data_IF_569335059801
#
_entry.id   IF_569335059801
#
_cell.length_a   1.000
_cell.length_b   1.000
_cell.length_c   1.000
_cell.angle_alpha   90.00
_cell.angle_beta   90.00
_cell.angle_gamma   90.00
#
_symmetry.space_group_name_H-M   'P 1'
#
loop_
_entity.id
_entity.type
_entity.pdbx_description
1 polymer ?
#
# COMPACT_ATOMS: atom_id res chain seq x y z
N UNK A 1 0.77 5.19 -14.93
CA UNK A 1 0.58 3.67 -14.15
C UNK A 1 0.24 3.29 -13.11
N UNK A 2 0.13 4.04 -11.73
CA UNK A 2 -0.85 3.82 -10.63
C UNK A 2 -2.16 3.66 -10.81
N UNK A 3 -2.77 4.20 -11.52
CA UNK A 3 -3.55 4.45 -12.34
C UNK A 3 -4.76 2.86 -13.04
N UNK A 4 -3.44 2.34 -13.98
CA UNK A 4 -3.67 1.29 -15.04
C UNK A 4 -3.66 0.19 -14.14
N UNK A 5 -2.46 0.27 -12.88
CA UNK A 5 -2.46 -0.48 -11.71
C UNK A 5 -3.81 -1.10 -11.01
N UNK A 6 -3.85 0.53 -10.38
CA UNK A 6 -5.48 0.21 -9.72
C UNK A 6 -6.38 -0.25 -10.40
N UNK A 7 -6.81 0.33 -11.58
CA UNK A 7 -7.93 -0.56 -12.32
C UNK A 7 -8.00 -1.56 -12.92
N UNK A 8 -6.84 -2.44 -12.95
CA UNK A 8 -6.64 -3.78 -13.17
C UNK A 8 -6.86 -4.30 -11.42
N UNK A 9 -6.93 -3.85 -10.75
CA UNK A 9 -7.16 -4.39 -9.30
C UNK A 9 -8.64 -4.42 -9.27
N UNK A 10 -8.82 -3.32 -9.38
CA UNK A 10 -10.14 -3.08 -9.44
C UNK A 10 -11.47 -4.07 -10.13
N UNK A 11 -10.85 -4.01 -10.96
CA UNK A 11 -11.82 -5.20 -12.19
C UNK A 11 -10.93 -6.46 -12.43
N UNK A 12 -10.54 -6.98 -11.64
CA UNK A 12 -10.49 -8.25 -11.20
C UNK A 12 -10.87 -8.00 -10.09
N UNK A 13 -11.33 -7.34 -8.81
CA UNK A 13 -11.66 -7.25 -7.77
C UNK A 13 -13.26 -7.88 -7.88
N UNK A 14 -14.06 -6.69 -8.58
CA UNK A 14 -15.35 -7.63 -9.12
C UNK A 14 -15.27 -8.27 -9.62
N UNK A 15 -14.61 -9.27 -10.71
CA UNK A 15 -14.40 -10.43 -11.34
C UNK A 15 -14.49 -11.59 -10.55
N UNK A 16 -13.99 -11.36 -9.43
CA UNK A 16 -14.47 -12.89 -8.61
C UNK A 16 -15.65 -13.00 -7.70
N UNK A 17 -16.45 -11.74 -7.85
CA UNK A 17 -17.85 -11.46 -7.48
C UNK A 17 -19.11 -11.42 -8.59
N UNK A 18 -18.57 -10.86 -9.34
CA UNK A 18 -19.40 -11.42 -11.04
C UNK A 18 -18.58 -11.63 -12.32
N UNK A 19 -18.07 -12.90 -11.89
CA UNK A 19 -17.17 -13.67 -13.30
C UNK A 19 -18.21 -12.93 -14.82
N UNK A 20 -16.72 -12.39 -15.43
CA UNK A 20 -17.69 -11.97 -17.29
C UNK A 20 -18.34 -10.60 -16.90
N UNK A 21 -18.00 -10.18 -15.96
CA UNK A 21 -18.46 -8.38 -15.67
C UNK A 21 -17.25 -7.78 -16.26
N UNK A 22 -15.98 -8.36 -16.94
CA UNK A 22 -14.81 -7.78 -17.77
C UNK A 22 -13.77 -8.65 -18.37
N UNK A 23 -14.40 -8.39 -20.07
CA UNK A 23 -14.07 -9.79 -20.68
C UNK A 23 -12.24 -10.04 -20.33
N UNK A 24 -11.70 -10.90 -20.57
CA UNK A 24 -9.87 -11.23 -20.02
C UNK A 24 -9.44 -10.56 -21.12
N UNK A 25 -9.71 -10.73 -22.57
CA UNK A 25 -8.77 -10.00 -23.44
C UNK A 25 -8.76 -8.53 -23.12
N UNK A 26 -9.29 -8.08 -22.62
CA UNK A 26 -9.50 -6.46 -21.62
C UNK A 26 -8.71 -6.30 -20.71
N UNK A 27 -8.77 -6.90 -19.74
CA UNK A 27 -7.81 -7.22 -18.49
C UNK A 27 -6.13 -8.04 -19.23
N UNK A 28 -6.16 -8.51 -20.05
CA UNK A 28 -5.04 -8.58 -21.27
C UNK A 28 -4.03 -7.85 -21.43
N UNK A 29 -5.28 -6.76 -22.67
CA UNK A 29 -4.78 -5.35 -22.75
C UNK A 29 -3.94 -4.54 -21.85
N UNK A 30 -4.50 -4.95 -20.52
CA UNK A 30 -4.43 -3.67 -19.68
C UNK A 30 -3.10 -4.00 -18.89
N UNK A 31 -2.91 -5.49 -18.68
CA UNK A 31 -1.44 -6.07 -18.29
C UNK A 31 -0.92 -5.86 -19.20
N UNK A 32 -0.59 -5.96 -20.58
CA UNK A 32 0.07 -5.96 -21.40
C UNK A 32 0.57 -4.30 -21.68
N UNK A 33 -0.05 -3.60 -21.54
CA UNK A 33 0.42 -1.98 -21.11
C UNK A 33 0.75 -1.46 -20.04
N UNK A 34 0.96 -2.38 -18.77
CA UNK A 34 1.74 -2.48 -17.48
C UNK A 34 3.26 -2.71 -17.86
N UNK A 35 3.13 -3.98 -18.43
CA UNK A 35 4.17 -5.02 -18.90
C UNK A 35 5.40 -3.64 -19.88
N UNK A 36 4.37 -3.30 -21.00
CA UNK A 36 5.21 -2.51 -22.07
C UNK A 36 6.05 -1.11 -21.70
N UNK A 37 5.28 -0.72 -20.20
CA UNK A 37 5.65 0.51 -19.26
C UNK A 37 6.74 0.23 -18.22
N UNK A 38 7.08 -1.01 -18.34
CA UNK A 38 8.47 -1.94 -17.55
C UNK A 38 9.64 -1.33 -18.20
N UNK A 39 10.64 -1.08 -17.42
CA UNK A 39 12.02 -0.97 -17.99
C UNK A 39 12.55 -2.07 -17.41
N UNK A 40 13.83 -2.19 -18.45
CA UNK A 40 14.68 -3.29 -18.13
C UNK A 40 15.29 -3.54 -17.01
N UNK A 41 15.10 -3.01 -15.48
CA UNK A 41 16.16 -3.12 -13.97
C UNK A 41 14.60 -3.38 -13.49
N UNK A 42 13.36 -3.62 -14.15
CA UNK A 42 11.97 -3.40 -13.08
C UNK A 42 10.97 -2.51 -12.76
N UNK A 43 11.62 -1.46 -12.65
CA UNK A 43 11.07 -0.19 -12.43
C UNK A 43 9.92 0.02 -13.37
N UNK A 44 8.63 0.95 -13.28
CA UNK A 44 7.95 1.03 -14.08
C UNK A 44 8.07 2.62 -14.73
N UNK A 45 7.68 3.03 -15.77
CA UNK A 45 7.99 4.47 -16.22
C UNK A 45 6.61 5.15 -15.32
N UNK A 46 6.49 6.36 -14.83
CA UNK A 46 5.12 6.73 -13.93
C UNK A 46 4.18 7.20 -14.84
N UNK A 47 4.79 7.84 -16.01
CA UNK A 47 3.51 8.54 -17.08
C UNK A 47 4.05 7.81 -18.32
N UNK A 48 2.53 8.32 -18.95
CA UNK A 48 2.72 8.02 -20.42
C UNK A 48 1.40 8.88 -20.70
N UNK A 49 2.68 9.69 -21.70
CA UNK A 49 2.07 11.09 -22.69
C UNK A 49 2.32 10.25 -24.40
N UNK A 50 1.18 10.19 -25.09
CA UNK A 50 1.55 10.37 -26.42
C UNK A 50 1.99 11.66 -27.42
N UNK A 51 1.90 12.57 -27.14
CA UNK A 51 2.13 13.60 -27.63
C UNK A 51 3.98 14.48 -27.13
N UNK A 52 4.29 13.80 -26.09
CA UNK A 52 5.22 13.60 -26.06
C UNK A 52 6.34 12.60 -25.73
N UNK A 53 6.12 11.49 -26.94
CA UNK A 53 6.94 11.14 -26.64
C UNK A 53 6.92 9.65 -26.04
N UNK A 54 5.80 9.34 -26.02
CA UNK A 54 4.80 8.21 -24.94
C UNK A 54 5.53 8.02 -23.09
N UNK A 55 6.43 7.24 -23.40
CA UNK A 55 7.02 6.85 -22.03
C UNK A 55 7.94 8.01 -21.21
N UNK A 56 7.52 8.39 -20.09
CA UNK A 56 8.19 9.59 -19.47
C UNK A 56 8.71 9.16 -18.02
N UNK A 57 9.64 9.39 -17.79
CA UNK A 57 10.74 9.26 -16.39
C UNK A 57 10.80 10.28 -16.08
N UNK A 58 10.38 12.14 -16.13
CA UNK A 58 10.89 12.77 -15.05
C UNK A 58 10.57 13.21 -13.71
N UNK A 59 9.50 12.37 -12.90
CA UNK A 59 9.04 11.43 -12.23
C UNK A 59 8.69 10.76 -11.75
N UNK A 60 8.98 9.87 -10.62
CA UNK A 60 8.48 8.65 -10.09
C UNK A 60 7.80 8.90 -9.19
N UNK A 61 6.72 8.07 -8.63
CA UNK A 61 5.75 7.93 -7.41
C UNK A 61 6.76 6.65 -6.87
N UNK A 62 6.43 7.02 -5.69
CA UNK A 62 6.77 5.85 -4.76
C UNK A 62 5.62 4.31 -4.76
N UNK A 63 4.78 5.13 -5.09
CA UNK A 63 3.41 3.93 -4.83
C UNK A 63 3.44 3.37 -6.03
N UNK A 64 3.14 3.82 -7.49
CA UNK A 64 3.07 3.18 -8.37
C UNK A 64 3.30 1.83 -8.83
N UNK A 65 4.32 1.80 -8.62
CA UNK A 65 5.19 0.45 -9.14
C UNK A 65 4.73 -0.42 -8.33
N UNK A 66 4.18 -0.67 -7.01
CA UNK A 66 3.56 -1.72 -6.22
C UNK A 66 2.37 -1.83 -6.71
N UNK A 67 1.53 -0.86 -7.17
CA UNK A 67 -0.16 -0.63 -7.08
C UNK A 67 -0.34 -1.72 -8.71
N UNK A 68 0.93 -1.54 -9.53
CA UNK A 68 0.61 -2.34 -10.94
C UNK A 68 1.21 -3.49 -10.57
N UNK A 69 2.38 -3.52 -9.85
CA UNK A 69 2.91 -5.15 -9.65
C UNK A 69 1.61 -5.93 -8.84
N UNK A 70 0.89 -5.35 -7.96
CA UNK A 70 -0.58 -6.09 -7.47
C UNK A 70 -1.57 -6.50 -8.14
N UNK A 71 -1.64 -5.64 -9.15
CA UNK A 71 -2.37 -5.73 -10.65
C UNK A 71 -2.12 -7.06 -11.41
N UNK A 72 -0.86 -7.10 -11.53
CA UNK A 72 -0.38 -7.85 -12.28
C UNK A 72 -0.36 -9.17 -11.39
N UNK A 73 0.00 -9.49 -10.52
CA UNK A 73 0.01 -10.65 -9.14
C UNK A 73 -2.00 -11.21 -9.55
N UNK A 74 -2.89 -10.41 -9.45
CA UNK A 74 -4.02 -10.63 -9.40
C UNK A 74 -4.37 -11.02 -10.75
N UNK A 75 -3.85 -10.50 -12.15
CA UNK A 75 -3.98 -10.93 -13.53
C UNK A 75 -3.18 -12.15 -13.14
N UNK A 76 -2.31 -12.39 -12.48
CA UNK A 76 -1.80 -14.07 -13.21
C UNK A 76 -2.75 -15.08 -12.31
N UNK A 77 -3.30 -14.57 -11.17
CA UNK A 77 -4.14 -15.99 -11.04
C UNK A 77 -5.16 -16.46 -11.49
N UNK A 78 -6.03 -15.07 -12.31
CA UNK A 78 -6.56 -15.43 -13.30
C UNK A 78 -6.24 -16.21 -14.85
N UNK A 79 -5.33 -15.40 -14.97
CA UNK A 79 -4.74 -15.61 -16.59
C UNK A 79 -3.90 -16.83 -16.46
N UNK A 80 -2.98 -17.14 -15.31
CA UNK A 80 -2.14 -18.09 -15.16
C UNK A 80 -0.77 -17.65 -16.23
N UNK A 81 -0.41 -17.13 -16.95
CA UNK A 81 0.64 -16.33 -17.73
C UNK A 81 1.71 -16.10 -17.22
N UNK A 82 3.05 -16.28 -17.04
CA UNK A 82 4.54 -16.20 -16.79
C UNK A 82 4.63 -14.82 -16.70
N UNK A 83 4.17 -14.35 -17.76
CA UNK A 83 4.45 -12.96 -18.39
C UNK A 83 3.95 -11.80 -16.95
N UNK A 84 3.13 -12.04 -16.68
CA UNK A 84 2.38 -10.94 -15.56
C UNK A 84 3.05 -11.36 -13.91
N UNK A 85 3.33 -12.60 -13.56
CA UNK A 85 4.59 -13.15 -12.68
C UNK A 85 5.83 -12.48 -12.39
N UNK A 86 6.57 -12.89 -13.36
CA UNK A 86 7.42 -12.36 -13.92
C UNK A 86 8.00 -11.16 -13.96
N UNK A 87 6.86 -10.42 -14.58
CA UNK A 87 7.18 -8.70 -14.41
C UNK A 87 6.74 -8.14 -13.13
N UNK A 88 6.10 -8.66 -12.43
CA UNK A 88 5.51 -8.39 -11.14
C UNK A 88 6.40 -8.44 -10.21
N UNK A 89 7.63 -10.05 -10.46
CA UNK A 89 8.70 -10.39 -9.41
C UNK A 89 9.67 -9.06 -9.74
N UNK A 90 9.69 -9.16 -11.14
CA UNK A 90 10.66 -8.21 -11.71
C UNK A 90 11.37 -7.09 -10.66
N UNK A 91 9.98 -6.12 -10.45
CA UNK A 91 9.65 -4.97 -9.88
C UNK A 91 9.44 -5.49 -8.33
N UNK A 92 9.29 -6.22 -8.02
CA UNK A 92 9.31 -6.67 -6.31
C UNK A 92 10.95 -6.81 -6.02
N UNK A 93 11.65 -7.19 -6.71
CA UNK A 93 13.14 -7.89 -6.59
C UNK A 93 13.77 -6.41 -6.78
N UNK A 94 13.06 -5.43 -7.56
CA UNK A 94 14.34 -4.27 -7.95
C UNK A 94 13.96 -3.42 -6.72
N UNK A 95 13.33 -3.13 -6.27
CA UNK A 95 12.78 -2.84 -4.63
C UNK A 95 13.39 -3.33 -3.51
N UNK A 96 13.48 -4.84 -3.43
CA UNK A 96 13.82 -5.42 -2.70
C UNK A 96 15.73 -5.22 -2.33
N UNK A 97 16.11 -4.99 -3.80
CA UNK A 97 17.80 -4.67 -3.86
C UNK A 97 18.20 -3.78 -3.18
N UNK A 98 17.50 -2.81 -2.81
CA UNK A 98 18.14 -1.13 -2.40
C UNK A 98 18.41 -1.53 -0.70
N UNK A 99 19.27 -0.67 -0.54
CA UNK A 99 19.57 -0.73 1.07
C UNK A 99 19.19 -0.33 1.78
N UNK A 100 19.25 -1.12 2.75
CA UNK A 100 18.14 -1.19 4.26
C UNK A 100 18.16 0.05 5.03
N UNK A 101 19.24 0.80 4.81
CA UNK A 101 19.28 2.09 5.58
C UNK A 101 18.45 3.06 4.33
N UNK A 102 18.16 2.87 3.66
CA UNK A 102 17.40 4.10 2.37
C UNK A 102 15.54 3.27 2.25
N UNK A 103 14.97 2.80 2.70
CA UNK A 103 14.02 1.38 2.66
C UNK A 103 12.81 2.76 3.21
N UNK A 104 12.29 3.29 1.71
CA UNK A 104 11.04 4.23 2.39
C UNK A 104 9.44 3.69 2.13
N UNK A 105 9.06 3.68 3.33
CA UNK A 105 7.58 2.97 3.79
C UNK A 105 6.77 3.25 2.42
N UNK A 106 6.87 2.17 2.09
CA UNK A 106 5.53 1.87 0.97
C UNK A 106 4.53 0.16 1.10
N UNK A 107 3.42 0.46 1.49
CA UNK A 107 2.41 -0.67 2.25
C UNK A 107 2.04 -1.28 0.59
N UNK A 108 2.18 -1.18 -0.29
CA UNK A 108 1.49 -1.29 -1.49
C UNK A 108 2.63 -2.74 -1.22
N UNK A 109 4.03 -2.20 -1.76
CA UNK A 109 4.62 -3.53 -1.74
C UNK A 109 4.55 -4.51 -0.55
N UNK A 110 4.62 -4.58 0.39
CA UNK A 110 3.87 -5.35 1.69
C UNK A 110 3.14 -6.57 1.20
N UNK A 111 1.44 -5.40 0.40
CA UNK A 111 0.33 -6.11 -0.28
C UNK A 111 0.66 -7.08 -1.10
N UNK A 112 1.60 -6.28 -1.97
CA UNK A 112 2.14 -7.14 -3.33
C UNK A 112 3.05 -8.57 -2.85
N UNK A 113 3.94 -7.86 -2.33
CA UNK A 113 5.17 -9.13 -1.58
C UNK A 113 3.85 -10.57 -0.91
N UNK A 114 2.97 -10.31 0.14
CA UNK A 114 2.13 -10.90 0.21
C UNK A 114 1.18 -11.70 -0.87
N UNK A 115 0.80 -11.30 -1.57
CA UNK A 115 -0.17 -11.87 -2.56
C UNK A 115 1.13 -12.80 -3.61
N UNK A 116 2.85 -11.88 -4.10
CA UNK A 116 3.43 -13.03 -4.77
C UNK A 116 3.69 -14.31 -3.65
N UNK A 117 3.80 -14.26 -2.51
CA UNK A 117 4.03 -15.25 -1.86
C UNK A 117 3.19 -16.51 -1.73
N UNK A 118 1.97 -16.18 -1.87
CA UNK A 118 1.00 -16.66 -2.19
C UNK A 118 0.56 -17.47 -3.52
N UNK A 119 0.90 -17.09 -3.91
CA UNK A 119 0.33 -17.77 -5.60
C UNK A 119 0.63 -19.35 -5.78
N UNK A 120 -0.43 -19.97 -6.20
CA UNK A 120 -0.30 -21.09 -6.71
C UNK A 120 0.49 -21.34 -8.19
N UNK A 121 1.29 -22.03 -8.05
CA UNK A 121 2.24 -22.50 -9.15
C UNK A 121 3.10 -21.36 -9.93
N UNK A 122 3.55 -20.59 -8.81
CA UNK A 122 4.74 -19.92 -9.43
C UNK A 122 5.59 -20.15 -8.36
N UNK A 123 6.71 -20.80 -8.52
CA UNK A 123 7.91 -21.17 -7.98
C UNK A 123 8.94 -20.36 -7.47
N UNK A 124 8.84 -19.43 -6.78
CA UNK A 124 10.48 -18.78 -6.35
C UNK A 124 10.92 -19.51 -5.80
N UNK A 125 12.85 -19.02 -6.04
CA UNK A 125 13.85 -20.16 -5.15
C UNK A 125 13.56 -19.21 -4.10
N UNK A 126 14.05 -20.35 -2.79
CA UNK A 126 14.18 -19.69 -1.49
C UNK A 126 15.12 -18.27 -1.28
N UNK A 127 15.71 -18.07 -1.92
CA UNK A 127 17.03 -16.87 -2.60
C UNK A 127 15.77 -15.98 -2.96
N UNK A 128 14.93 -15.84 -3.63
CA UNK A 128 14.23 -14.84 -4.15
C UNK A 128 13.16 -14.83 -3.08
N UNK A 129 12.41 -15.83 -2.18
CA UNK A 129 11.74 -15.71 -1.18
C UNK A 129 12.19 -14.62 -0.18
N UNK A 130 13.49 -15.35 0.42
CA UNK A 130 14.31 -14.57 1.73
C UNK A 130 14.58 -12.99 1.29
N UNK A 131 14.77 -12.95 -0.32
CA UNK A 131 15.18 -11.23 -0.59
C UNK A 131 14.05 -10.56 -0.16
N UNK A 132 12.78 -11.21 -0.92
CA UNK A 132 11.59 -10.28 -0.38
C UNK A 132 10.55 -10.04 1.13
N UNK A 133 11.15 -11.13 1.78
CA UNK A 133 10.77 -11.08 3.28
C UNK A 133 11.70 -10.42 4.08
N UNK A 134 13.25 -10.29 3.93
CA UNK A 134 13.83 -9.70 4.33
C UNK A 134 13.64 -8.22 4.16
N UNK A 135 13.42 -8.07 2.81
CA UNK A 135 13.15 -6.33 2.83
C UNK A 135 11.74 -5.76 3.30
N UNK A 136 10.62 -6.79 3.18
CA UNK A 136 9.63 -6.06 4.11
C UNK A 136 9.70 -6.46 5.59
N UNK A 137 10.79 -7.13 6.31
CA UNK A 137 10.80 -6.98 7.73
C UNK A 137 11.32 -5.86 7.94
N UNK A 138 12.75 -5.35 6.76
CA UNK A 138 13.42 -3.40 6.99
C UNK A 138 12.51 -2.74 6.78
N UNK A 139 11.51 -2.88 6.30
CA UNK A 139 9.98 -1.98 6.01
C UNK A 139 9.42 -2.04 7.41
N UNK A 140 8.60 -3.04 8.24
CA UNK A 140 8.01 -3.11 9.57
C UNK A 140 9.07 -2.59 10.47
N UNK A 141 10.13 -2.74 10.49
CA UNK A 141 11.05 -2.41 11.58
C UNK A 141 11.20 -0.56 11.45
N UNK A 142 10.69 -0.42 9.85
CA UNK A 142 10.92 1.15 9.71
C UNK A 142 9.50 1.91 10.06
N UNK A 143 8.51 1.14 9.57
CA UNK A 143 7.02 1.59 10.37
C UNK A 143 6.90 1.36 11.68
N UNK A 144 7.49 0.48 12.52
CA UNK A 144 7.80 0.54 14.04
C UNK A 144 8.30 1.90 14.49
N UNK A 145 9.13 2.16 14.11
CA UNK A 145 10.30 2.99 14.70
C UNK A 145 9.42 4.00 14.81
N UNK A 146 8.90 4.45 13.59
CA UNK A 146 7.91 6.04 13.16
C UNK A 146 6.75 5.77 13.65
N UNK A 147 6.07 4.86 14.70
CA UNK A 147 5.11 5.09 15.29
C UNK A 147 4.92 6.12 16.83
N UNK A 148 4.50 7.10 16.89
CA UNK A 148 4.03 7.84 18.04
C UNK A 148 3.72 7.24 19.09
N UNK A 149 4.73 7.11 19.98
CA UNK A 149 4.20 6.55 21.01
C UNK A 149 4.33 7.60 22.42
N UNK A 150 4.84 8.55 22.54
CA UNK A 150 5.35 9.68 23.27
C UNK A 150 3.99 10.38 23.90
N UNK A 151 4.03 10.28 25.46
CA UNK A 151 2.69 11.20 25.96
C UNK A 151 2.89 12.90 25.70
N UNK A 152 4.16 13.60 24.40
CA UNK A 152 4.02 14.81 24.38
C UNK A 152 2.58 14.98 24.03
N UNK A 153 2.14 14.09 22.88
CA UNK A 153 1.26 14.33 22.18
C UNK A 153 -0.22 13.07 21.88
N UNK A 154 -0.36 12.70 23.42
CA UNK A 154 -1.45 12.22 23.49
C UNK A 154 -2.45 11.60 22.52
N UNK A 155 -2.94 12.43 21.67
CA UNK A 155 -4.35 12.12 20.97
C UNK A 155 -3.60 11.90 19.81
N UNK A 156 -2.44 12.13 19.69
CA UNK A 156 -1.79 11.64 17.98
C UNK A 156 -1.10 9.98 18.63
N UNK A 157 -1.20 9.39 19.89
CA UNK A 157 -0.66 8.32 19.85
C UNK A 157 -1.28 6.96 19.26
N UNK A 158 -0.22 6.32 18.80
CA UNK A 158 -0.64 5.25 17.87
C UNK A 158 -0.32 5.49 16.14
N UNK A 159 -0.84 6.65 16.18
CA UNK A 159 -0.48 7.00 14.53
C UNK A 159 0.87 7.66 14.53
N UNK A 160 1.13 7.91 12.84
CA UNK A 160 2.13 7.83 12.29
C UNK A 160 2.78 9.22 11.59
N UNK A 161 1.82 9.64 12.11
CA UNK A 161 2.30 11.65 11.40
C UNK A 161 1.62 12.64 12.83
N UNK A 162 2.73 13.75 12.79
CA UNK A 162 2.82 14.63 13.86
C UNK A 162 1.90 15.90 14.13
N UNK A 163 1.10 15.64 12.41
CA UNK A 163 0.01 16.44 12.26
C UNK A 163 -1.50 15.88 12.52
N UNK A 164 -1.72 14.02 13.03
CA UNK A 164 -2.59 13.82 13.37
C UNK A 164 -3.56 13.50 12.22
N UNK A 165 -2.74 13.05 10.59
CA UNK A 165 -3.36 12.81 9.95
C UNK A 165 -3.83 11.39 9.60
N UNK A 166 -4.95 10.88 8.92
CA UNK A 166 -5.93 9.74 9.03
C UNK A 166 -4.53 8.47 8.40
N UNK A 167 -4.40 9.09 7.21
CA UNK A 167 -4.09 8.04 5.80
C UNK A 167 -2.97 7.39 6.08
N UNK A 168 -2.06 8.15 6.80
CA UNK A 168 -0.79 7.81 6.92
C UNK A 168 -0.18 6.61 7.68
N UNK A 169 -1.75 6.38 8.78
CA UNK A 169 -1.82 5.88 9.80
C UNK A 169 -2.66 4.35 9.02
N UNK A 170 -3.25 4.38 8.44
CA UNK A 170 -4.02 3.91 7.74
C UNK A 170 -3.45 2.70 6.95
N UNK A 171 -2.90 3.13 6.10
CA UNK A 171 -1.94 3.09 4.84
C UNK A 171 -1.07 2.05 5.32
N UNK A 172 -0.07 2.02 6.45
CA UNK A 172 1.04 1.32 8.01
C UNK A 172 -0.01 0.32 8.40
N UNK A 173 -1.06 0.46 8.54
CA UNK A 173 -2.06 -0.69 9.07
C UNK A 173 -2.28 -1.72 7.59
N UNK A 174 -2.74 -1.37 7.08
CA UNK A 174 -2.79 -2.54 5.73
C UNK A 174 -1.61 -3.21 5.48
N UNK A 175 -0.43 -2.41 5.24
CA UNK A 175 1.17 -3.06 5.27
C UNK A 175 1.61 -4.12 6.10
N UNK A 176 1.33 -3.73 7.65
CA UNK A 176 1.80 -3.92 8.90
C UNK A 176 0.75 -6.04 8.96
N UNK A 177 -0.57 -5.54 8.32
CA UNK A 177 -1.87 -6.69 8.26
C UNK A 177 -0.98 -7.61 7.32
N UNK A 178 -0.75 -7.19 5.85
CA UNK A 178 -0.35 -8.15 4.85
C UNK A 178 0.88 -8.46 5.11
N UNK A 179 2.02 -7.78 6.17
CA UNK A 179 3.43 -8.41 6.58
C UNK A 179 3.25 -9.06 7.59
N UNK A 180 2.19 -9.76 8.47
CA UNK A 180 1.66 -10.18 9.39
C UNK A 180 1.53 -11.57 8.99
N UNK A 181 0.86 -11.81 7.56
CA UNK A 181 0.32 -13.42 6.93
C UNK A 181 2.03 -14.45 6.46
N UNK A 182 2.43 -13.19 6.27
CA UNK A 182 4.08 -13.99 5.33
C UNK A 182 5.22 -13.40 6.09
N UNK A 183 5.90 -12.90 7.21
CA UNK A 183 6.45 -12.84 8.37
C UNK A 183 6.55 -13.82 9.02
N UNK A 184 7.66 -14.70 9.48
CA UNK A 184 7.84 -16.27 10.71
C UNK A 184 7.16 -15.35 11.57
N UNK A 185 6.78 -16.53 12.64
CA UNK A 185 6.20 -15.39 13.99
C UNK A 185 7.32 -15.17 15.24
N UNK A 186 8.67 -15.30 14.61
CA UNK A 186 9.93 -15.21 15.98
C UNK A 186 9.77 -13.50 15.24
N UNK A 187 9.82 -13.16 13.91
CA UNK A 187 10.51 -11.94 13.93
C UNK A 187 9.17 -10.93 14.41
N UNK A 188 7.59 -11.39 14.37
CA UNK A 188 6.41 -10.57 14.42
C UNK A 188 6.74 -10.22 16.34
N UNK A 189 7.28 -11.36 16.54
CA UNK A 189 7.10 -11.56 18.33
C UNK A 189 8.57 -10.26 18.74
N UNK A 190 9.80 -10.39 18.31
CA UNK A 190 10.69 -9.27 18.42
C UNK A 190 10.22 -8.43 18.09
N UNK A 191 9.84 -7.75 17.27
CA UNK A 191 9.74 -6.85 16.41
C UNK A 191 7.96 -5.94 17.00
N UNK A 192 7.10 -6.55 18.09
CA UNK A 192 6.21 -6.23 18.67
C UNK A 192 5.10 -6.01 17.50
N UNK A 193 4.81 -6.81 16.60
CA UNK A 193 3.74 -6.09 15.61
C UNK A 193 2.78 -5.86 15.77
N UNK A 194 2.32 -6.88 16.81
CA UNK A 194 0.82 -7.10 16.96
C UNK A 194 0.43 -5.87 17.94
N UNK A 195 1.29 -5.19 19.23
CA UNK A 195 1.12 -4.48 19.84
C UNK A 195 1.67 -2.69 19.53
N UNK A 196 1.87 -2.92 17.80
CA UNK A 196 1.69 -1.80 17.11
C UNK A 196 0.42 -1.79 16.67
N UNK A 197 0.58 -2.65 16.01
CA UNK A 197 -1.17 -3.38 15.29
C UNK A 197 -2.26 -2.70 15.70
N UNK A 198 -2.47 -3.22 17.47
CA UNK A 198 -3.56 -2.66 18.41
C UNK A 198 -3.21 -1.25 18.63
N UNK A 199 -2.13 -0.44 18.78
CA UNK A 199 -2.61 0.84 18.64
C UNK A 199 -2.72 1.41 18.12
N UNK A 200 -2.31 1.40 16.57
CA UNK A 200 -3.27 1.72 15.32
C UNK A 200 -4.17 2.01 15.29
N UNK A 201 -5.42 0.62 15.55
CA UNK A 201 -6.17 0.37 15.73
C UNK A 201 -7.21 0.97 16.82
N UNK A 202 -6.55 1.19 17.90
CA UNK A 202 -7.57 2.22 18.93
C UNK A 202 -6.82 3.58 18.52
N UNK A 203 -6.12 4.49 17.60
CA UNK A 203 -6.11 5.62 17.23
C UNK A 203 -7.25 5.51 15.93
N UNK A 204 -6.99 4.75 15.18
CA UNK A 204 -8.11 4.31 14.46
C UNK A 204 -9.34 4.83 14.76
N UNK A 205 -10.07 3.77 15.93
CA UNK A 205 -11.11 4.23 16.27
C UNK A 205 -11.46 5.49 17.25
N UNK A 206 -10.43 6.00 17.84
CA UNK A 206 -10.65 7.50 18.57
C UNK A 206 -10.89 8.67 17.34
N UNK A 207 -10.58 8.13 15.96
CA UNK A 207 -10.34 9.25 14.81
C UNK A 207 -11.66 9.00 13.65
N UNK A 208 -12.79 8.48 14.72
CA UNK A 208 -13.88 7.99 13.66
C UNK A 208 -14.62 9.22 14.22
N UNK A 209 -15.69 9.72 13.39
CA UNK A 209 -16.67 10.26 13.82
C UNK A 209 -17.72 9.55 14.29
N UNK A 210 -18.19 10.00 15.35
CA UNK A 210 -19.05 9.08 16.48
C UNK A 210 -20.30 9.35 16.25
N UNK A 211 -21.09 10.45 16.12
CA UNK A 211 -22.35 11.30 16.08
C UNK A 211 -22.74 11.97 14.48
N UNK A 212 -23.85 12.35 14.73
CA UNK A 212 -24.33 13.03 13.50
C UNK A 212 -24.68 12.88 12.04
N UNK A 213 -24.52 13.40 11.14
CA UNK A 213 -24.55 13.20 9.70
C UNK A 213 -23.44 12.36 9.19
N UNK A 214 -22.20 12.52 9.57
CA UNK A 214 -21.41 11.89 9.08
C UNK A 214 -20.40 10.91 10.23
N UNK A 215 -21.18 10.08 11.14
CA UNK A 215 -21.20 9.42 11.97
C UNK A 215 -20.52 8.16 10.99
N UNK A 216 -19.51 7.54 11.77
CA UNK A 216 -18.60 6.16 10.72
C UNK A 216 -17.60 7.32 9.91
N UNK A 217 -17.29 8.16 9.61
CA UNK A 217 -16.66 8.95 8.86
C UNK A 217 -15.12 9.30 8.59
N UNK A 218 -14.23 9.42 8.24
CA UNK A 218 -12.86 9.56 8.36
C UNK A 218 -12.47 10.97 7.84
N UNK A 219 -12.00 11.97 8.60
CA UNK A 219 -11.24 13.29 8.37
C UNK A 219 -10.01 12.86 7.76
N UNK A 220 -9.46 14.27 7.49
CA UNK A 220 -8.26 14.12 6.98
C UNK A 220 -7.32 14.03 8.37
N UNK A 221 -7.42 15.15 8.89
CA UNK A 221 -6.72 15.22 10.38
C UNK A 221 -7.67 15.06 11.44
N UNK A 222 -7.14 15.09 12.51
CA UNK A 222 -7.50 15.07 13.19
C UNK A 222 -7.83 16.34 14.06
N UNK A 223 -6.81 17.24 14.03
CA UNK A 223 -7.18 18.73 13.85
C UNK A 223 -6.24 19.39 13.20
N UNK A 224 -6.96 20.77 14.01
CA UNK A 224 -5.78 21.83 12.83
C UNK A 224 -4.64 21.95 13.48
N UNK A 225 -3.02 22.33 13.16
CA UNK A 225 -2.16 22.18 13.59
C UNK A 225 -2.02 24.21 13.52
N UNK A 226 -1.14 24.27 14.78
CA UNK A 226 -0.70 25.61 15.45
C UNK A 226 0.35 26.27 14.21
N UNK A 227 0.35 28.38 14.30
CA UNK A 227 0.88 28.75 13.12
C UNK A 227 0.18 29.34 12.10
N UNK A 228 0.89 30.05 11.28
CA UNK A 228 0.37 30.80 10.42
C UNK A 228 1.40 30.85 9.02
N UNK A 229 1.83 29.45 8.91
CA UNK A 229 2.42 29.75 7.57
C UNK A 229 1.69 29.45 6.26
N UNK A 230 2.15 29.19 5.06
CA UNK A 230 1.17 28.94 4.19
C UNK A 230 1.14 27.44 4.00
N UNK A 231 1.61 26.64 4.22
CA UNK A 231 1.77 24.98 4.47
C UNK A 231 0.17 25.05 5.75
N UNK A 232 0.65 25.28 7.03
CA UNK A 232 -0.16 25.56 7.62
C UNK A 232 -1.84 25.87 7.32
N UNK A 233 -1.98 27.00 6.72
CA UNK A 233 -3.22 27.37 6.22
C UNK A 233 -3.81 26.55 5.14
N UNK A 234 -2.61 26.04 4.07
CA UNK A 234 -3.55 25.00 3.51
C UNK A 234 -3.31 24.21 3.46
N UNK A 235 -2.65 23.32 5.18
CA UNK A 235 -3.53 21.98 5.77
C UNK A 235 -4.68 21.85 6.69
N UNK A 236 -4.95 23.48 7.22
CA UNK A 236 -5.97 23.53 8.12
C UNK A 236 -7.33 23.76 7.16
N UNK A 237 -7.27 24.08 6.22
CA UNK A 237 -8.21 24.57 5.27
C UNK A 237 -9.08 23.19 4.83
N UNK A 238 -8.32 21.75 4.91
CA UNK A 238 -8.59 20.52 4.45
C UNK A 238 -8.79 19.43 5.85
N UNK A 239 -8.52 20.01 7.21
CA UNK A 239 -8.91 19.50 8.15
C UNK A 239 -10.27 18.17 8.01
N UNK A 240 -11.26 18.97 7.94
CA UNK A 240 -12.23 18.65 8.09
C UNK A 240 -12.80 17.49 7.23
N UNK A 241 -12.38 17.90 5.87
CA UNK A 241 -12.76 17.50 4.14
C UNK A 241 -12.79 15.68 4.79
N UNK A 242 -13.90 14.94 4.57
CA UNK A 242 -13.68 13.81 4.20
C UNK A 242 -14.22 13.34 2.68
N UNK A 243 -12.92 12.08 2.55
CA UNK A 243 -12.67 12.01 1.03
C UNK A 243 -12.98 10.16 1.34
N UNK A 244 -13.21 9.79 -0.04
CA UNK A 244 -13.19 8.57 0.02
C UNK A 244 -11.93 7.60 0.02
N UNK A 245 -11.01 8.14 0.07
CA UNK A 245 -9.30 8.19 0.02
C UNK A 245 -9.36 7.44 1.76
N UNK A 246 -9.84 8.74 2.34
CA UNK A 246 -9.62 8.67 3.99
C UNK A 246 -10.62 6.83 4.19
N UNK A 247 -11.94 7.23 4.02
CA UNK A 247 -12.03 6.29 4.83
C UNK A 247 -11.78 4.57 3.98
N UNK A 248 -11.88 4.38 3.14
CA UNK A 248 -11.35 3.60 1.82
C UNK A 248 -10.23 2.99 2.77
N UNK A 249 -8.99 3.42 3.57
CA UNK A 249 -7.90 2.88 3.28
C UNK A 249 -8.14 2.74 4.92
N UNK A 250 -8.82 3.41 6.07
CA UNK A 250 -9.15 2.62 6.89
C UNK A 250 -10.31 1.60 7.40
N UNK A 251 -11.49 1.68 6.59
CA UNK A 251 -11.97 0.19 6.43
C UNK A 251 -10.98 -0.97 5.71
N UNK A 252 -10.49 -0.46 5.15
CA UNK A 252 -9.66 -1.75 4.71
C UNK A 252 -9.31 -2.50 5.27
N UNK A 253 -8.05 -1.14 6.69
CA UNK A 253 -7.23 -1.75 7.47
C UNK A 253 -8.37 -2.53 8.38
N UNK A 254 -9.20 -2.16 9.29
CA UNK A 254 -10.24 -2.25 10.03
C UNK A 254 -10.35 -3.90 9.46
N UNK A 255 -10.64 -4.26 8.33
CA UNK A 255 -11.70 -5.40 7.55
C UNK A 255 -10.53 -6.55 7.75
N UNK A 256 -9.08 -5.69 7.14
CA UNK A 256 -7.97 -7.04 7.77
C UNK A 256 -7.63 -7.16 9.22
N UNK A 257 -7.56 -6.29 9.64
CA UNK A 257 -7.48 -6.32 11.33
C UNK A 257 -8.21 -7.61 11.87
N UNK A 258 -9.54 -7.29 11.55
CA UNK A 258 -11.15 -8.27 11.81
C UNK A 258 -10.99 -9.68 11.31
N UNK A 259 -9.72 -9.81 10.35
CA UNK A 259 -9.37 -11.13 9.91
C UNK A 259 -8.09 -11.90 10.09
N UNK A 260 -7.16 -10.95 10.78
CA UNK A 260 -6.31 -11.91 11.57
C UNK A 260 -6.66 -12.94 12.78
#
# INVERSE_FOLDING_TARGET
MGGAGLELVALLSIEKFRPGFTPLSDLRKLGRFIVYMQKADGRFYSNYIPSEGAMLDRWTSLYYTCEATLGLLMLYEKDKSKLWADSAYKALKHIAQKNHKTIQVDHWYLIATEKMLSLNNYDLTARQKNLLVSHAAGMCEKIIQEQIISHRYPEFRGGFSQDGRITPSSIRLEGLLAASSFLPKQYRELMGIDSVIQRVMNFLQDAQIKDGQHEGAYTRALKKIEGDSDYINRFNKRVTEIRIDYVQHVLSAMIGYKNL
#
